data_IF_672190196214
#
_entry.id   IF_672190196214
#
_cell.length_a   1.000
_cell.length_b   1.000
_cell.length_c   1.000
_cell.angle_alpha   90.00
_cell.angle_beta   90.00
_cell.angle_gamma   90.00
#
_symmetry.space_group_name_H-M   'P 1'
#
loop_
_entity.id
_entity.type
_entity.pdbx_description
1 polymer ?
#
# COMPACT_ATOMS: atom_id res chain seq x y z
N UNK A 1 -39.41 27.90 -39.73
CA UNK A 1 -38.58 27.13 -40.53
C UNK A 1 -37.42 27.66 -41.52
N UNK A 2 -36.09 27.43 -41.36
CA UNK A 2 -35.74 26.33 -41.24
C UNK A 2 -34.01 26.59 -40.48
N UNK A 3 -33.87 26.23 -39.33
CA UNK A 3 -33.20 25.27 -39.03
C UNK A 3 -31.22 25.25 -40.30
N UNK A 4 -30.25 25.13 -39.62
CA UNK A 4 -28.78 25.36 -40.54
C UNK A 4 -28.36 25.25 -40.31
N UNK A 5 -27.57 24.01 -38.85
CA UNK A 5 -26.42 24.00 -37.97
C UNK A 5 -25.18 23.43 -39.05
N UNK A 6 -24.51 23.73 -39.24
CA UNK A 6 -23.23 22.94 -40.02
C UNK A 6 -22.25 22.47 -38.55
N UNK A 7 -22.51 21.35 -38.52
CA UNK A 7 -21.85 20.33 -37.35
C UNK A 7 -20.40 20.48 -38.05
N UNK A 8 -19.47 21.15 -37.22
CA UNK A 8 -17.95 21.09 -37.16
C UNK A 8 -17.61 19.54 -37.66
N UNK A 9 -16.65 19.03 -38.17
CA UNK A 9 -15.53 18.26 -38.04
C UNK A 9 -15.55 17.15 -36.69
N UNK A 10 -15.95 16.22 -36.60
CA UNK A 10 -15.21 15.82 -35.00
C UNK A 10 -13.65 15.24 -35.43
N UNK A 11 -13.21 16.25 -34.29
CA UNK A 11 -11.68 16.31 -34.01
C UNK A 11 -11.17 14.46 -33.76
N UNK A 12 -9.65 14.49 -34.33
CA UNK A 12 -8.98 12.99 -33.99
C UNK A 12 -9.09 12.66 -33.05
N UNK A 13 -9.54 12.94 -32.10
CA UNK A 13 -9.74 12.14 -30.04
C UNK A 13 -11.17 11.52 -30.53
N UNK A 14 -12.43 11.66 -31.53
CA UNK A 14 -13.66 11.03 -31.51
C UNK A 14 -13.52 9.99 -32.14
N UNK A 15 -12.54 9.90 -33.08
CA UNK A 15 -12.42 8.71 -34.02
C UNK A 15 -11.25 7.47 -33.21
N UNK A 16 -10.53 8.20 -32.27
CA UNK A 16 -9.83 7.12 -31.63
C UNK A 16 -10.58 6.49 -30.35
N UNK A 17 -11.01 7.24 -29.92
CA UNK A 17 -12.50 6.65 -29.01
C UNK A 17 -13.47 5.51 -29.73
N UNK A 18 -13.68 6.02 -30.51
CA UNK A 18 -14.90 5.07 -31.72
C UNK A 18 -14.18 3.98 -32.14
N UNK A 19 -13.19 4.00 -32.62
CA UNK A 19 -11.82 2.75 -33.36
C UNK A 19 -11.74 1.45 -31.91
N UNK A 20 -11.33 2.56 -30.64
CA UNK A 20 -11.10 1.46 -29.65
C UNK A 20 -12.13 0.72 -28.82
N UNK A 21 -13.24 1.95 -28.52
CA UNK A 21 -14.83 1.48 -28.13
C UNK A 21 -15.74 0.16 -28.77
N UNK A 22 -15.35 0.38 -30.49
CA UNK A 22 -16.09 -0.41 -31.05
C UNK A 22 -14.83 -1.59 -31.72
N UNK A 23 -14.26 -1.18 -32.05
CA UNK A 23 -13.18 -2.45 -32.48
C UNK A 23 -12.08 -3.26 -32.02
N UNK A 24 -11.62 -2.47 -30.80
CA UNK A 24 -10.30 -3.12 -30.19
C UNK A 24 -11.01 -3.91 -28.62
N UNK A 25 -11.86 -3.55 -28.50
CA UNK A 25 -11.97 -3.70 -27.04
C UNK A 25 -13.06 -5.39 -27.38
N UNK A 26 -14.10 -5.36 -27.72
CA UNK A 26 -15.08 -6.13 -28.63
C UNK A 26 -13.49 -7.72 -28.91
N UNK A 27 -12.93 -7.26 -29.81
CA UNK A 27 -11.62 -8.04 -30.37
C UNK A 27 -10.88 -8.85 -29.31
N UNK A 28 -10.59 -8.20 -28.21
CA UNK A 28 -9.53 -8.52 -27.16
C UNK A 28 -10.40 -9.17 -26.81
N UNK A 29 -11.99 -9.42 -25.52
CA UNK A 29 -12.67 -9.67 -25.33
C UNK A 29 -13.29 -11.55 -26.11
N UNK A 30 -13.23 -11.40 -27.16
CA UNK A 30 -13.14 -12.33 -28.35
C UNK A 30 -12.08 -13.41 -28.26
N UNK A 31 -10.88 -12.67 -28.14
CA UNK A 31 -9.72 -13.66 -28.15
C UNK A 31 -9.83 -14.22 -27.12
N UNK A 32 -10.00 -13.90 -25.61
CA UNK A 32 -10.06 -14.69 -24.30
C UNK A 32 -11.12 -15.01 -24.66
N UNK A 33 -12.62 -15.32 -25.20
CA UNK A 33 -13.52 -16.41 -25.33
C UNK A 33 -13.45 -17.52 -26.02
N UNK A 34 -12.13 -17.18 -26.96
CA UNK A 34 -11.32 -18.34 -27.98
C UNK A 34 -10.04 -19.15 -27.31
N UNK A 35 -9.63 -18.48 -26.55
CA UNK A 35 -8.62 -19.29 -25.70
C UNK A 35 -8.92 -20.59 -24.60
N UNK A 36 -10.66 -20.48 -24.26
CA UNK A 36 -11.45 -21.02 -23.63
C UNK A 36 -12.00 -22.42 -24.87
N UNK A 37 -12.15 -21.87 -25.92
CA UNK A 37 -12.46 -23.20 -26.80
C UNK A 37 -14.30 -23.00 -26.53
N UNK A 38 -14.82 -21.85 -26.46
CA UNK A 38 -16.29 -21.42 -26.20
C UNK A 38 -16.84 -21.17 -27.90
N UNK A 39 -16.51 -21.25 -29.05
CA UNK A 39 -16.51 -20.87 -30.11
C UNK A 39 -16.71 -21.86 -31.61
N UNK A 40 -18.17 -22.39 -31.88
CA UNK A 40 -18.02 -23.14 -32.87
C UNK A 40 -18.42 -23.20 -34.10
N UNK A 41 -17.79 -22.06 -34.69
CA UNK A 41 -17.90 -21.91 -36.50
C UNK A 41 -16.81 -21.40 -37.37
N UNK A 42 -16.69 -21.58 -38.63
CA UNK A 42 -15.62 -22.41 -39.45
C UNK A 42 -14.92 -21.28 -40.25
N UNK A 43 -13.44 -20.94 -39.72
CA UNK A 43 -12.85 -20.79 -40.42
C UNK A 43 -11.38 -21.01 -41.35
N UNK A 44 -11.54 -21.28 -41.90
CA UNK A 44 -10.50 -22.29 -42.45
C UNK A 44 -9.36 -21.52 -42.90
N UNK A 45 -7.61 -22.19 -42.09
CA UNK A 45 -6.59 -21.33 -42.96
C UNK A 45 -5.57 -21.35 -41.87
N UNK A 46 -3.26 -21.70 -42.04
CA UNK A 46 -2.90 -20.99 -41.17
C UNK A 46 -3.07 -20.30 -40.34
N UNK A 47 -2.55 -20.24 -39.31
CA UNK A 47 -1.98 -18.95 -38.24
C UNK A 47 -1.28 -18.02 -39.38
N UNK A 48 -0.05 -18.49 -39.99
CA UNK A 48 0.24 -17.21 -40.58
C UNK A 48 0.12 -16.51 -41.39
N UNK A 49 -1.15 -16.58 -42.46
CA UNK A 49 -1.83 -16.05 -43.05
C UNK A 49 -3.02 -15.11 -42.19
N UNK A 50 -3.06 -15.88 -41.15
CA UNK A 50 -4.25 -14.95 -40.16
C UNK A 50 -3.97 -13.40 -39.63
N UNK A 51 -2.30 -13.99 -39.74
CA UNK A 51 -1.76 -12.20 -38.92
C UNK A 51 -1.45 -11.30 -40.27
N UNK A 52 -0.87 -12.01 -41.22
CA UNK A 52 -0.91 -10.91 -41.96
C UNK A 52 -2.11 -10.33 -42.74
N UNK A 53 -3.37 -10.67 -43.09
CA UNK A 53 -5.08 -10.05 -43.25
C UNK A 53 -5.06 -9.11 -42.64
N UNK A 54 -6.22 -8.51 -42.68
CA UNK A 54 -6.37 -7.20 -41.98
C UNK A 54 -7.42 -6.92 -40.75
N UNK A 55 -7.83 -8.54 -40.38
CA UNK A 55 -8.03 -8.77 -39.27
C UNK A 55 -6.99 -8.93 -38.26
N UNK A 56 -6.03 -9.75 -38.64
CA UNK A 56 -5.26 -10.07 -37.96
C UNK A 56 -3.94 -9.42 -37.64
N UNK A 57 -3.83 -7.57 -38.39
CA UNK A 57 -3.15 -6.61 -38.31
C UNK A 57 -3.94 -5.64 -36.87
N UNK A 58 -5.96 -6.00 -36.91
CA UNK A 58 -5.91 -5.55 -36.11
C UNK A 58 -6.15 -6.16 -34.63
N UNK A 59 -5.97 -7.35 -34.28
CA UNK A 59 -5.96 -8.05 -33.13
C UNK A 59 -4.58 -7.67 -32.92
N UNK A 60 -3.67 -8.06 -33.76
CA UNK A 60 -1.61 -7.33 -33.19
C UNK A 60 -2.33 -6.04 -32.65
N UNK A 61 -2.42 -4.85 -33.24
CA UNK A 61 -2.28 -3.92 -33.07
C UNK A 61 -3.27 -3.76 -31.74
N UNK A 62 -3.82 -4.48 -31.31
CA UNK A 62 -4.93 -4.49 -29.80
C UNK A 62 -4.06 -4.71 -29.22
N UNK A 63 -3.20 -6.14 -29.18
CA UNK A 63 -2.35 -6.32 -28.27
C UNK A 63 -0.93 -5.60 -28.32
N UNK A 64 -0.76 -5.17 -29.18
CA UNK A 64 0.53 -4.29 -28.68
C UNK A 64 0.20 -3.09 -28.11
N UNK A 65 -0.94 -2.37 -28.46
CA UNK A 65 -1.65 -1.38 -27.56
C UNK A 65 -1.67 -1.73 -26.01
N UNK A 66 -1.92 -2.71 -25.37
CA UNK A 66 -2.28 -3.24 -24.06
C UNK A 66 -1.08 -3.73 -23.58
N UNK A 67 0.09 -4.16 -24.44
CA UNK A 67 1.58 -4.52 -23.72
C UNK A 67 1.56 -3.62 -22.51
N UNK A 68 2.03 -2.14 -22.99
CA UNK A 68 2.66 -1.29 -22.45
C UNK A 68 1.75 -1.08 -20.99
N UNK A 69 0.39 -1.16 -20.82
CA UNK A 69 -0.27 -1.36 -19.78
C UNK A 69 -0.46 -2.11 -19.02
N UNK A 70 -0.48 -3.12 -19.50
CA UNK A 70 -0.63 -4.33 -18.57
C UNK A 70 1.01 -4.43 -17.99
N UNK A 71 2.34 -4.59 -18.78
CA UNK A 71 3.55 -4.58 -17.98
C UNK A 71 3.39 -3.72 -16.74
N UNK A 72 2.79 -2.32 -16.88
CA UNK A 72 3.26 -1.13 -15.96
C UNK A 72 2.49 -1.68 -14.91
N UNK A 73 1.39 -2.09 -15.26
CA UNK A 73 0.26 -2.61 -14.34
C UNK A 73 0.63 -3.62 -13.17
N UNK A 74 1.08 -4.91 -13.60
CA UNK A 74 1.30 -6.01 -13.69
C UNK A 74 2.62 -6.05 -12.71
N UNK A 75 3.80 -5.65 -12.92
CA UNK A 75 5.17 -5.58 -12.70
C UNK A 75 5.20 -5.02 -11.53
N UNK A 76 4.24 -3.54 -11.56
CA UNK A 76 4.68 -2.83 -10.00
C UNK A 76 3.79 -3.92 -8.68
N UNK A 77 2.21 -4.02 -9.15
CA UNK A 77 1.82 -4.82 -8.32
C UNK A 77 2.34 -5.92 -7.89
N UNK A 78 2.75 -6.66 -8.60
CA UNK A 78 3.58 -8.36 -8.38
C UNK A 78 4.49 -8.30 -7.48
N UNK A 79 5.50 -6.93 -8.12
CA UNK A 79 6.93 -6.31 -7.10
C UNK A 79 6.53 -6.40 -5.50
N UNK A 80 5.84 -5.01 -5.60
CA UNK A 80 4.90 -4.78 -3.99
C UNK A 80 4.25 -6.11 -3.62
N UNK A 81 3.44 -6.60 -3.68
CA UNK A 81 2.88 -7.76 -3.48
C UNK A 81 3.56 -8.82 -2.53
N UNK A 82 4.89 -9.63 -3.50
CA UNK A 82 6.21 -10.18 -3.04
C UNK A 82 7.55 -9.92 -2.17
N UNK A 83 7.11 -8.42 -1.99
CA UNK A 83 8.39 -7.44 -1.53
C UNK A 83 7.66 -7.51 0.26
N UNK A 84 6.47 -7.31 0.29
CA UNK A 84 5.46 -7.55 1.13
C UNK A 84 5.59 -8.79 1.55
N UNK A 85 5.22 -9.78 0.93
CA UNK A 85 5.55 -11.14 1.36
C UNK A 85 6.83 -11.26 2.42
N UNK A 86 7.38 -10.91 1.76
CA UNK A 86 9.17 -11.22 2.37
C UNK A 86 9.28 -10.45 3.77
N UNK A 87 8.76 -9.12 3.50
CA UNK A 87 8.82 -8.48 5.16
C UNK A 87 7.75 -9.28 6.32
N UNK A 88 6.63 -9.62 5.60
CA UNK A 88 5.76 -10.58 6.77
C UNK A 88 6.62 -11.56 7.15
N UNK A 89 7.10 -12.35 6.06
CA UNK A 89 8.17 -13.71 6.52
C UNK A 89 9.22 -13.07 7.57
N UNK A 90 9.47 -12.05 7.07
CA UNK A 90 11.00 -11.95 8.33
C UNK A 90 10.24 -11.59 9.57
N UNK A 91 9.16 -10.79 9.47
CA UNK A 91 7.84 -10.60 10.79
C UNK A 91 7.84 -11.60 11.74
N UNK A 92 7.93 -12.90 11.06
CA UNK A 92 7.27 -13.86 11.82
C UNK A 92 6.31 -14.42 12.75
N UNK A 93 5.15 -13.46 12.27
CA UNK A 93 3.75 -13.39 12.71
C UNK A 93 3.55 -12.05 13.13
N UNK A 94 4.34 -11.26 13.19
CA UNK A 94 4.33 -10.28 13.86
C UNK A 94 3.49 -9.19 12.90
N UNK A 95 2.23 -8.47 12.99
CA UNK A 95 1.90 -7.57 12.19
C UNK A 95 2.31 -6.44 11.75
N UNK A 96 2.09 -6.34 10.28
CA UNK A 96 3.28 -5.73 9.07
C UNK A 96 2.29 -4.70 8.85
N UNK A 97 2.12 -3.20 8.91
CA UNK A 97 1.26 -2.33 8.06
C UNK A 97 1.86 -1.26 7.10
N UNK A 98 1.48 -1.37 6.01
CA UNK A 98 1.83 -0.62 5.11
C UNK A 98 1.42 1.53 5.54
N UNK A 99 2.65 1.76 5.49
CA UNK A 99 2.74 3.37 5.90
C UNK A 99 3.35 3.94 4.45
N UNK A 100 3.82 3.41 3.71
CA UNK A 100 4.32 4.35 2.40
C UNK A 100 3.86 4.71 1.50
N UNK A 101 2.30 5.03 1.95
CA UNK A 101 1.64 6.44 1.25
C UNK A 101 2.64 7.63 0.79
N UNK A 102 3.04 8.28 1.15
CA UNK A 102 4.05 9.57 0.89
C UNK A 102 5.13 9.44 0.03
N UNK A 103 5.62 8.40 0.07
CA UNK A 103 7.24 8.14 -0.80
C UNK A 103 7.01 7.21 -2.38
N UNK A 104 5.00 6.82 -2.45
CA UNK A 104 5.09 5.98 -3.21
C UNK A 104 4.92 6.86 -5.00
N UNK A 105 5.71 5.60 -5.96
CA UNK A 105 5.57 6.88 -7.05
C UNK A 105 4.41 6.78 -8.07
N UNK A 106 4.14 8.37 -8.32
CA UNK A 106 2.95 8.50 -9.29
C UNK A 106 1.96 8.60 -8.36
N UNK A 107 0.78 9.15 -9.34
CA UNK A 107 -0.99 9.49 -8.71
C UNK A 107 -1.23 7.94 -8.10
N UNK A 108 -1.30 6.86 -9.14
CA UNK A 108 -1.79 5.52 -8.49
C UNK A 108 -1.21 4.83 -7.71
N UNK A 109 0.35 4.92 -7.85
CA UNK A 109 1.85 3.86 -6.97
C UNK A 109 0.71 4.06 -5.65
N UNK A 110 0.16 4.99 -4.98
CA UNK A 110 -0.25 5.23 -3.15
C UNK A 110 -1.33 3.61 -2.86
N UNK A 111 -2.17 3.97 -4.20
CA UNK A 111 -3.23 3.30 -4.24
C UNK A 111 -2.82 1.37 -4.38
N UNK A 112 -2.07 1.62 -5.58
CA UNK A 112 -1.53 0.14 -5.82
C UNK A 112 -0.66 -0.60 -5.05
N UNK A 113 0.29 0.37 -4.35
CA UNK A 113 1.00 -0.01 -3.52
C UNK A 113 0.00 -0.85 -2.38
N UNK A 114 -0.93 -0.20 -1.85
CA UNK A 114 -1.49 -0.13 -0.46
C UNK A 114 -2.12 -1.70 -0.75
N UNK A 115 -3.04 -1.26 -1.74
CA UNK A 115 -3.70 -2.72 -1.88
C UNK A 115 -2.89 -4.33 -2.43
N UNK A 116 -1.82 -4.22 -3.35
CA UNK A 116 -0.55 -5.11 -3.47
C UNK A 116 -0.24 -5.68 -1.79
N UNK A 117 0.11 -4.14 -1.04
CA UNK A 117 0.78 -5.00 0.11
C UNK A 117 -0.17 -5.91 1.20
N UNK A 118 -1.44 -5.67 0.61
CA UNK A 118 -2.42 -5.99 1.42
C UNK A 118 -2.61 -7.82 1.00
N UNK A 119 -2.49 -7.78 -0.36
CA UNK A 119 -2.50 -8.89 -1.00
C UNK A 119 -1.58 -9.90 -0.72
N UNK A 120 -0.23 -9.17 -0.42
CA UNK A 120 1.07 -9.63 0.11
C UNK A 120 1.28 -9.75 1.38
N UNK A 121 0.31 -10.10 2.32
CA UNK A 121 -0.15 -10.30 3.57
C UNK A 121 -0.06 -8.86 4.80
N UNK A 122 0.08 -7.63 4.03
CA UNK A 122 0.33 -6.53 5.28
C UNK A 122 -1.13 -6.55 5.70
N UNK A 123 -1.40 -6.42 7.28
CA UNK A 123 -2.76 -6.93 8.15
C UNK A 123 -3.30 -5.57 7.72
N UNK A 124 -2.99 -4.13 7.47
CA UNK A 124 -3.58 -2.92 7.45
C UNK A 124 -2.76 -1.83 6.52
N UNK A 125 -3.20 -0.80 5.95
CA UNK A 125 -2.51 0.56 5.51
C UNK A 125 -3.02 2.38 5.93
N UNK A 126 -1.87 2.87 5.97
CA UNK A 126 -2.41 4.20 6.29
C UNK A 126 -3.46 4.66 5.38
N UNK A 127 -3.12 3.71 4.11
CA UNK A 127 -4.16 4.80 3.03
C UNK A 127 -5.50 4.89 2.81
N UNK A 128 -6.21 6.10 3.65
CA UNK A 128 -7.77 5.74 3.75
C UNK A 128 -8.27 5.64 2.53
N UNK A 129 -8.12 5.98 1.20
CA UNK A 129 -8.96 5.79 -0.42
C UNK A 129 -8.70 4.57 -0.42
N UNK A 130 -7.94 3.44 -0.31
CA UNK A 130 -7.24 1.78 -0.03
C UNK A 130 -8.41 1.31 0.83
N UNK A 131 -8.56 1.83 1.66
CA UNK A 131 -9.61 1.29 2.63
C UNK A 131 -10.79 1.59 2.19
N UNK A 132 -11.21 2.72 1.92
CA UNK A 132 -12.66 3.09 1.17
C UNK A 132 -12.87 2.41 -0.23
N UNK A 133 -12.03 2.23 -0.92
CA UNK A 133 -12.04 1.89 -2.16
C UNK A 133 -12.00 -0.10 -2.02
N UNK A 134 -10.98 -0.69 -1.15
CA UNK A 134 -11.07 -2.12 -1.22
C UNK A 134 -11.42 -2.64 -0.12
N UNK A 135 -11.74 -1.64 1.27
CA UNK A 135 -12.15 -2.59 2.63
C UNK A 135 -10.68 -2.79 3.44
N UNK A 136 -10.01 -2.51 2.85
CA UNK A 136 -8.50 -2.64 3.90
C UNK A 136 -8.96 -1.86 4.85
N UNK A 137 -8.11 -2.63 6.30
CA UNK A 137 -8.25 -2.02 7.23
C UNK A 137 -7.56 -1.03 7.27
N UNK A 138 -7.91 0.19 8.07
CA UNK A 138 -7.06 1.19 7.67
C UNK A 138 -6.50 1.74 9.15
N UNK A 139 -5.40 1.86 9.85
CA UNK A 139 -4.09 2.15 10.71
C UNK A 139 -3.58 3.23 10.55
N UNK A 140 -3.87 4.13 11.83
CA UNK A 140 -2.60 5.07 11.57
C UNK A 140 -2.59 5.95 12.61
N UNK A 141 -1.77 6.52 13.24
CA UNK A 141 -1.32 7.30 15.10
C UNK A 141 -1.40 8.50 14.34
N UNK A 142 -1.18 9.58 15.27
CA UNK A 142 -0.53 10.96 15.01
C UNK A 142 0.81 10.72 14.50
N UNK A 143 1.21 11.96 14.11
CA UNK A 143 2.70 12.41 13.13
C UNK A 143 3.30 13.30 14.15
N UNK A 144 4.82 13.35 14.10
CA UNK A 144 5.06 14.68 14.81
C UNK A 144 5.09 15.51 15.20
N UNK A 145 4.06 16.05 13.38
CA UNK A 145 3.30 17.75 13.46
C UNK A 145 2.27 17.89 14.25
N UNK A 146 2.14 16.88 14.95
CA UNK A 146 1.03 17.32 15.73
C UNK A 146 1.25 17.68 17.19
N UNK A 147 2.65 16.76 17.36
CA UNK A 147 2.94 17.02 18.92
C UNK A 147 4.01 18.13 18.63
N UNK A 148 4.08 19.33 17.54
CA UNK A 148 5.06 20.09 17.53
C UNK A 148 3.92 21.04 17.35
N UNK A 149 2.99 21.27 17.49
CA UNK A 149 1.59 21.82 17.50
C UNK A 149 1.45 22.42 18.60
N UNK A 150 1.84 21.77 19.41
CA UNK A 150 1.40 22.16 20.96
C UNK A 150 2.80 22.64 21.79
N UNK A 151 2.87 23.41 22.78
CA UNK A 151 4.30 23.70 23.64
C UNK A 151 4.92 23.30 24.88
N UNK A 152 3.93 21.58 24.71
CA UNK A 152 4.61 20.10 25.32
C UNK A 152 3.72 19.01 24.77
N UNK A 153 5.00 18.00 24.46
CA UNK A 153 4.55 16.82 24.01
C UNK A 153 3.41 16.25 24.73
N UNK A 154 3.20 16.37 26.45
CA UNK A 154 2.56 16.13 27.52
C UNK A 154 1.03 16.67 26.97
N UNK A 155 1.35 17.50 26.80
CA UNK A 155 -0.06 18.79 25.91
C UNK A 155 -0.83 17.77 24.78
N UNK A 156 0.05 17.84 24.06
CA UNK A 156 -0.48 17.08 22.43
C UNK A 156 -0.73 15.49 22.62
N UNK A 157 -0.45 15.05 23.93
CA UNK A 157 -0.96 13.16 24.41
C UNK A 157 -2.20 13.21 24.71
N UNK A 158 -2.14 14.66 25.63
CA UNK A 158 -3.54 14.55 26.68
C UNK A 158 -4.62 15.51 25.32
N UNK A 159 -4.22 16.11 24.39
CA UNK A 159 -5.30 16.46 23.53
C UNK A 159 -5.53 15.12 22.41
N UNK A 160 -4.83 14.90 22.23
CA UNK A 160 -4.95 13.00 21.04
C UNK A 160 -6.10 12.24 22.08
N UNK A 161 -5.30 11.85 23.26
CA UNK A 161 -6.54 10.73 24.32
C UNK A 161 -7.83 11.16 24.47
N UNK A 162 -8.16 12.53 24.04
CA UNK A 162 -9.35 12.96 25.17
C UNK A 162 -9.87 13.22 23.58
N UNK A 163 -9.61 13.20 22.29
CA UNK A 163 -10.22 13.24 21.10
C UNK A 163 -10.63 11.51 20.67
N UNK A 164 -9.64 10.96 20.64
CA UNK A 164 -9.41 9.51 20.34
C UNK A 164 -9.23 8.37 21.57
N UNK A 165 -10.18 8.25 22.55
CA UNK A 165 -9.72 7.57 23.72
C UNK A 165 -9.68 6.42 23.67
N UNK A 166 -10.25 5.93 23.02
CA UNK A 166 -10.06 4.26 22.26
C UNK A 166 -8.56 3.72 21.58
N UNK A 167 -7.88 4.64 20.47
CA UNK A 167 -7.07 4.49 19.57
C UNK A 167 -5.98 5.22 20.22
N UNK A 168 -5.52 5.31 21.24
CA UNK A 168 -4.74 6.18 22.02
C UNK A 168 -3.32 5.33 21.69
N UNK A 169 -2.50 5.49 20.53
CA UNK A 169 -0.92 5.38 21.05
C UNK A 169 -0.47 6.43 19.93
N UNK A 170 0.54 6.46 21.00
CA UNK A 170 1.29 7.91 20.90
C UNK A 170 2.79 7.76 20.31
N UNK A 171 3.05 8.56 19.26
CA UNK A 171 4.84 8.75 18.93
C UNK A 171 5.36 9.62 20.01
N UNK A 172 6.41 8.62 20.58
CA UNK A 172 7.11 9.31 21.93
C UNK A 172 8.52 9.66 21.37
N UNK A 173 8.74 9.71 20.49
CA UNK A 173 10.69 10.25 19.89
C UNK A 173 10.52 11.37 19.21
N UNK A 174 9.50 12.23 19.64
CA UNK A 174 9.49 13.77 18.98
C UNK A 174 10.74 14.53 19.46
N UNK A 175 11.34 14.40 20.92
CA UNK A 175 11.99 15.09 21.40
C UNK A 175 12.81 13.83 22.21
N UNK A 176 12.91 13.04 23.61
CA UNK A 176 13.17 12.30 24.11
C UNK A 176 12.51 11.26 24.29
N UNK A 177 12.80 9.92 23.55
CA UNK A 177 12.04 8.88 23.64
C UNK A 177 11.23 8.07 24.93
N UNK A 178 12.60 7.90 26.06
CA UNK A 178 11.99 7.47 27.19
C UNK A 178 11.37 8.75 28.08
N UNK A 179 11.67 9.76 27.63
CA UNK A 179 10.83 10.75 28.73
C UNK A 179 9.36 10.56 27.79
N UNK A 180 9.35 10.31 26.94
CA UNK A 180 8.24 10.64 25.78
C UNK A 180 7.22 9.03 26.19
N UNK A 181 7.61 7.87 26.69
CA UNK A 181 7.29 7.33 27.14
C UNK A 181 6.53 6.73 28.78
N UNK A 182 7.62 8.19 29.71
CA UNK A 182 6.80 8.39 30.75
C UNK A 182 5.40 9.04 30.50
N UNK A 183 5.83 10.45 29.70
CA UNK A 183 4.28 10.87 29.12
C UNK A 183 3.18 10.37 28.72
N UNK A 184 3.38 9.53 28.01
CA UNK A 184 2.38 7.99 27.50
C UNK A 184 1.69 7.39 28.53
N UNK A 185 2.62 6.88 29.92
CA UNK A 185 2.66 6.39 31.15
C UNK A 185 1.00 7.13 31.70
N UNK A 186 1.78 8.41 32.12
CA UNK A 186 1.21 9.41 32.61
C UNK A 186 -0.29 9.72 31.95
N UNK A 187 -0.48 10.04 30.68
CA UNK A 187 -1.58 10.13 30.03
C UNK A 187 -2.56 9.06 29.62
N UNK A 188 -1.79 7.92 29.93
CA UNK A 188 -2.59 6.22 29.80
C UNK A 188 -3.09 5.92 31.58
N UNK A 189 -3.06 6.66 32.38
CA UNK A 189 -3.35 6.57 33.98
C UNK A 189 -4.62 7.14 33.76
N UNK A 190 -4.45 8.71 33.53
CA UNK A 190 -5.88 9.51 32.87
C UNK A 190 -6.56 8.71 32.28
N UNK A 191 -6.20 7.96 30.94
CA UNK A 191 -7.27 7.07 30.41
C UNK A 191 -7.92 5.87 30.84
N UNK A 192 -7.12 5.37 32.24
CA UNK A 192 -7.70 3.97 32.65
C UNK A 192 -9.06 4.52 33.90
N UNK A 193 -8.81 6.19 34.47
CA UNK A 193 -9.73 6.49 35.15
C UNK A 193 -11.13 7.29 34.78
N UNK A 194 -10.83 7.02 32.97
CA UNK A 194 -12.21 7.49 32.43
C UNK A 194 -12.31 5.97 31.96
N UNK A 195 -12.11 4.92 32.13
CA UNK A 195 -12.22 3.87 31.66
C UNK A 195 -12.12 3.24 29.79
N UNK A 196 -10.86 4.17 29.90
CA UNK A 196 -10.18 3.69 28.61
C UNK A 196 -8.78 2.98 29.07
N UNK A 197 -8.75 2.70 27.66
CA UNK A 197 -7.02 2.19 28.22
C UNK A 197 -5.94 2.53 26.73
N UNK A 198 -4.74 2.23 27.05
CA UNK A 198 -3.62 3.23 26.45
C UNK A 198 -3.12 1.51 25.20
N UNK A 199 -3.47 2.26 24.13
CA UNK A 199 -3.42 1.19 23.33
C UNK A 199 -2.31 0.58 23.00
N UNK A 200 -0.95 1.74 22.72
CA UNK A 200 0.19 1.77 22.73
C UNK A 200 1.05 2.77 22.60
N UNK A 201 2.67 2.54 22.05
CA UNK A 201 3.32 3.50 21.88
C UNK A 201 3.83 3.52 19.98
N UNK A 202 4.65 3.92 19.74
CA UNK A 202 5.02 4.11 18.12
C UNK A 202 6.76 5.00 18.41
N UNK A 203 7.71 4.15 18.20
CA UNK A 203 9.15 4.60 18.10
C UNK A 203 9.48 4.45 16.60
N UNK A 204 10.04 5.32 16.17
CA UNK A 204 10.05 5.88 14.48
C UNK A 204 11.52 5.88 14.60
N UNK A 205 12.45 6.35 15.27
CA UNK A 205 14.31 6.53 15.49
C UNK A 205 14.87 6.33 16.07
N UNK A 206 16.03 6.12 16.42
CA UNK A 206 17.00 5.94 17.15
C UNK A 206 16.98 4.10 16.85
N UNK A 207 17.75 3.62 18.49
CA UNK A 207 17.89 1.78 18.67
C UNK A 207 17.22 1.62 18.53
N UNK A 208 16.23 0.74 17.76
CA UNK A 208 14.66 0.42 18.49
C UNK A 208 14.63 -0.90 19.00
N UNK A 209 16.06 -1.66 18.81
CA UNK A 209 16.08 -2.77 19.63
C UNK A 209 16.13 -2.37 21.40
N UNK A 210 17.11 -1.70 21.04
CA UNK A 210 17.42 -1.21 23.06
C UNK A 210 16.06 -0.17 23.20
N UNK A 211 15.36 0.99 22.75
CA UNK A 211 14.41 1.48 22.89
C UNK A 211 13.10 0.99 23.66
N UNK A 212 12.93 0.23 22.55
CA UNK A 212 11.86 -0.94 22.85
C UNK A 212 11.90 -2.10 24.09
N UNK A 213 12.68 -2.71 24.12
CA UNK A 213 12.95 -3.27 25.75
C UNK A 213 12.80 -1.93 26.98
N UNK A 214 13.74 -0.63 26.66
CA UNK A 214 13.57 -0.36 27.67
C UNK A 214 11.80 0.50 27.78
N UNK A 215 11.19 0.74 26.65
CA UNK A 215 9.65 1.42 27.22
C UNK A 215 8.76 0.31 27.07
N UNK A 216 9.35 -1.46 27.35
CA UNK A 216 8.21 -2.67 27.13
C UNK A 216 8.31 -2.47 28.79
N UNK A 217 9.53 -2.25 29.61
CA UNK A 217 10.19 -2.60 31.28
C UNK A 217 9.30 -0.95 31.41
N UNK A 218 9.43 -0.33 31.13
CA UNK A 218 8.46 0.87 31.90
C UNK A 218 7.02 0.73 31.79
N UNK A 219 6.60 0.39 30.27
CA UNK A 219 5.11 0.20 30.81
C UNK A 219 4.31 -1.13 31.38
N UNK A 220 5.66 -2.02 31.44
CA UNK A 220 4.81 -3.51 32.44
C UNK A 220 5.23 -2.62 33.45
N UNK A 221 6.15 -2.20 34.11
CA UNK A 221 6.44 -1.57 35.59
C UNK A 221 5.15 -0.61 36.41
N UNK A 222 4.92 -0.28 34.97
CA UNK A 222 3.38 0.75 35.43
C UNK A 222 1.99 0.01 34.79
N UNK A 223 1.92 -0.96 35.04
CA UNK A 223 0.97 -1.93 34.84
C UNK A 223 0.29 -1.84 33.40
N UNK A 224 1.15 -1.56 32.03
CA UNK A 224 0.22 -1.28 31.17
C UNK A 224 1.17 -2.50 29.77
N UNK A 225 1.00 -3.58 30.56
CA UNK A 225 1.74 -5.15 29.90
C UNK A 225 0.96 -5.03 28.60
N UNK A 226 -0.38 -4.50 28.09
CA UNK A 226 -1.26 -4.97 26.84
C UNK A 226 -0.96 -3.91 26.16
N UNK A 227 -0.46 -2.68 26.46
CA UNK A 227 -0.40 -1.60 25.09
C UNK A 227 1.00 -2.31 24.45
N UNK A 228 0.92 -1.81 23.17
CA UNK A 228 1.78 -2.34 22.10
C UNK A 228 3.12 -1.84 21.67
N UNK A 229 4.05 -1.89 21.61
CA UNK A 229 5.07 -1.32 20.72
C UNK A 229 4.95 -1.58 19.29
N UNK A 230 4.73 -0.34 18.41
CA UNK A 230 5.09 -0.64 16.90
C UNK A 230 6.14 0.33 16.99
N UNK A 231 6.73 -0.28 16.08
CA UNK A 231 8.08 0.53 15.30
C UNK A 231 8.17 0.55 13.90
N UNK A 232 8.10 2.28 13.40
CA UNK A 232 8.54 2.32 12.34
C UNK A 232 9.69 2.95 11.96
N UNK A 233 10.53 3.07 10.76
CA UNK A 233 11.68 3.67 10.79
C UNK A 233 12.53 3.08 9.28
N UNK A 234 11.93 2.97 8.38
CA UNK A 234 13.15 2.41 6.83
C UNK A 234 13.51 1.54 7.24
N UNK A 235 12.08 0.84 7.96
CA UNK A 235 11.98 -0.78 7.87
C UNK A 235 12.17 -1.79 6.80
N UNK A 236 12.14 -3.03 6.33
CA UNK A 236 12.75 -3.81 5.45
C UNK A 236 12.65 -5.39 6.62
N UNK A 237 12.79 -6.09 5.41
CA UNK A 237 13.01 -7.98 5.96
C UNK A 237 14.14 -7.96 6.74
N UNK A 238 15.15 -7.19 6.27
CA UNK A 238 16.64 -7.45 7.03
C UNK A 238 16.70 -6.93 8.21
N UNK A 239 16.45 -5.70 8.10
CA UNK A 239 16.49 -4.63 9.56
C UNK A 239 15.16 -5.55 10.32
N UNK A 240 13.68 -5.93 9.82
CA UNK A 240 12.94 -6.31 11.03
C UNK A 240 13.58 -8.04 11.63
N UNK A 241 14.38 -8.52 10.90
CA UNK A 241 14.83 -9.81 11.30
C UNK A 241 15.75 -9.60 12.03
N UNK A 242 17.18 -8.39 11.68
CA UNK A 242 17.90 -8.13 12.57
C UNK A 242 17.55 -7.22 14.31
N UNK A 243 16.33 -6.85 14.25
CA UNK A 243 15.72 -6.58 15.49
C UNK A 243 14.92 -7.60 16.01
N UNK A 244 14.60 -8.88 15.74
CA UNK A 244 13.85 -10.13 15.91
C UNK A 244 14.91 -10.29 16.80
N UNK A 245 16.02 -11.04 16.41
CA UNK A 245 17.51 -11.92 16.33
C UNK A 245 18.07 -11.00 18.07
N UNK A 246 17.76 -9.57 18.15
CA UNK A 246 18.87 -8.79 19.12
C UNK A 246 17.17 -8.77 20.11
N UNK A 247 16.09 -9.61 20.01
CA UNK A 247 15.19 -9.66 21.25
C UNK A 247 14.43 -8.30 21.44
N UNK A 248 14.28 -6.98 20.40
CA UNK A 248 13.40 -6.34 20.34
C UNK A 248 11.76 -6.41 20.71
N UNK A 249 11.80 -5.70 21.72
CA UNK A 249 10.21 -6.43 22.11
C UNK A 249 9.43 -4.91 21.47
N UNK A 250 9.06 -5.42 20.11
CA UNK A 250 8.14 -4.69 18.52
C UNK A 250 6.85 -5.51 18.81
N UNK A 251 5.62 -5.03 18.87
CA UNK A 251 4.44 -6.10 18.52
C UNK A 251 3.88 -5.32 17.21
N UNK A 252 4.50 -4.68 16.37
CA UNK A 252 4.12 -4.72 15.18
C UNK A 252 5.13 -3.61 14.54
N UNK A 253 4.80 -3.44 13.08
CA UNK A 253 5.91 -3.14 11.84
C UNK A 253 5.12 -2.19 10.94
N UNK A 254 5.31 -0.77 11.17
CA UNK A 254 4.54 -0.09 10.30
C UNK A 254 6.48 0.45 9.13
N UNK A 255 5.89 -0.42 7.87
CA UNK A 255 6.70 -0.12 7.08
C UNK A 255 6.18 0.57 5.65
N UNK A 256 7.53 1.22 4.88
CA UNK A 256 6.84 2.95 4.29
C UNK A 256 7.88 2.86 3.25
N UNK A 257 9.08 3.81 2.77
CA UNK A 257 9.63 3.63 1.66
C UNK A 257 10.03 2.46 1.37
N UNK A 258 11.29 1.63 1.78
CA UNK A 258 11.35 0.16 1.30
C UNK A 258 10.40 -0.45 0.83
N UNK A 259 9.05 -0.84 1.27
CA UNK A 259 8.48 -1.55 0.76
C UNK A 259 7.54 -1.19 -0.34
N UNK A 260 7.07 0.51 -0.29
CA UNK A 260 6.02 0.86 -1.15
C UNK A 260 6.92 1.68 -2.84
N UNK A 261 8.27 1.19 -2.37
CA UNK A 261 8.99 1.38 -3.63
C UNK A 261 9.70 0.86 -4.17
N UNK A 262 9.53 -0.84 -3.84
CA UNK A 262 10.55 -2.08 -3.81
C UNK A 262 11.66 -1.62 -3.56
N UNK A 263 12.45 -1.22 -2.65
CA UNK A 263 13.80 0.04 -2.67
C UNK A 263 14.88 -0.81 -3.26
N UNK A 264 15.21 -2.17 -2.91
CA UNK A 264 16.56 -2.90 -3.19
C UNK A 264 16.58 -3.38 -4.70
N UNK A 265 15.33 -3.66 -5.49
CA UNK A 265 14.82 -3.97 -6.82
C UNK A 265 13.46 -3.09 -7.28
N UNK A 266 13.59 -2.04 -7.44
CA UNK A 266 12.17 -1.19 -7.54
C UNK A 266 11.78 -1.74 -9.12
N UNK A 267 11.96 -2.80 -10.26
CA UNK A 267 11.49 -2.75 -11.26
C UNK A 267 11.57 -4.61 -11.16
N UNK A 268 10.35 -4.97 -11.70
CA UNK A 268 10.03 -6.75 -11.98
C UNK A 268 10.71 -6.53 -13.34
N UNK A 269 11.39 -7.01 -13.91
CA UNK A 269 11.92 -7.28 -15.52
C UNK A 269 10.95 -8.58 -16.24
N UNK A 270 10.12 -8.06 -15.81
CA UNK A 270 8.37 -8.91 -16.96
C UNK A 270 8.19 -8.51 -18.33
N UNK A 271 8.32 -9.63 -19.09
CA UNK A 271 7.90 -9.30 -20.74
C UNK A 271 7.14 -9.65 -21.19
N UNK A 272 6.07 -9.06 -22.26
CA UNK A 272 5.41 -9.23 -23.01
C UNK A 272 5.77 -9.84 -24.80
N UNK A 273 5.51 -11.05 -24.94
CA UNK A 273 5.90 -11.86 -26.45
C UNK A 273 5.04 -12.09 -27.11
N UNK A 274 5.22 -12.00 -28.06
CA UNK A 274 4.65 -12.75 -29.19
C UNK A 274 4.71 -14.07 -29.56
N UNK A 275 3.99 -14.87 -29.73
CA UNK A 275 4.14 -16.44 -29.50
C UNK A 275 3.54 -16.91 -30.29
N UNK A 276 2.23 -16.84 -31.05
CA UNK A 276 1.39 -17.36 -32.35
C UNK A 276 0.74 -16.12 -33.06
#
# INVERSE_FOLDING_TARGET
MAAGVTAGRPGGLGRIGTAIGCGVLPAGLYGVAQSFGLDPLPWSGDVVTRVVGPAGASVLLGAQLVETALLNLVNFATLIATKTARIVHAAAGGPVIEFGLRRAQGPDGGLTAARSAYVGGAVATSNVEAGRRFGIPVRGTHAHSWVLSFDTELEAFRAYADALPNNAVFLVDTYDTLTGVDHAIEVGRSLRERGHELAGIRLDSGDLAYLSRHARARLDAAGFERAQIIASNDLDEETIESLRDQDAAIDAWGVGTRLVTGYDQPALGGVYKLTA
#
